data_IF_254528917553
#
_entry.id   IF_254528917553
#
_cell.length_a   1.000
_cell.length_b   1.000
_cell.length_c   1.000
_cell.angle_alpha   90.00
_cell.angle_beta   90.00
_cell.angle_gamma   90.00
#
_symmetry.space_group_name_H-M   'P 1'
#
loop_
_entity.id
_entity.type
_entity.pdbx_description
1 polymer ?
#
# COMPACT_ATOMS: atom_id res chain seq x y z
N UNK A 1 -2.64 -12.61 -1.28
CA UNK A 1 -2.28 -11.67 -0.97
C UNK A 1 -3.30 -10.40 -1.54
N UNK A 2 -3.87 -9.87 -0.27
CA UNK A 2 -4.78 -8.55 -0.54
C UNK A 2 -3.70 -7.53 -0.35
N UNK A 3 -4.66 -6.22 -0.70
CA UNK A 3 -4.01 -4.99 -0.71
C UNK A 3 -5.23 -4.06 -0.14
N UNK A 4 -5.41 -3.16 1.13
CA UNK A 4 -6.09 -2.45 1.29
C UNK A 4 -5.78 -1.11 0.97
N UNK A 5 -6.79 -0.04 1.43
CA UNK A 5 -6.39 1.36 1.37
C UNK A 5 -5.67 1.51 2.49
N UNK A 6 -4.72 2.37 2.21
CA UNK A 6 -3.70 3.03 3.09
C UNK A 6 -3.57 3.56 4.29
N UNK A 7 -4.82 4.23 3.73
CA UNK A 7 -5.13 6.24 4.50
C UNK A 7 -7.12 5.93 4.32
N UNK A 8 -7.75 6.70 5.82
CA UNK A 8 -8.77 6.95 5.87
C UNK A 8 -9.73 8.04 4.90
N UNK A 9 -9.15 8.55 3.78
CA UNK A 9 -9.20 9.32 2.74
C UNK A 9 -9.60 8.17 1.11
N UNK A 10 -10.91 8.10 0.67
CA UNK A 10 -11.24 7.13 -0.13
C UNK A 10 -11.23 8.04 -1.55
N UNK A 11 -11.37 8.97 -1.78
CA UNK A 11 -11.28 9.85 -3.12
C UNK A 11 -10.23 9.32 -3.72
N UNK A 12 -10.28 8.59 -5.13
CA UNK A 12 -9.04 8.32 -5.49
C UNK A 12 -9.03 9.44 -6.93
N UNK A 13 -7.60 10.26 -7.21
CA UNK A 13 -7.63 11.23 -8.33
C UNK A 13 -7.41 10.20 -9.42
N UNK A 14 -6.30 9.56 -9.27
CA UNK A 14 -5.80 8.91 -10.91
C UNK A 14 -5.23 7.18 -10.70
N UNK A 15 -5.65 6.48 -11.13
CA UNK A 15 -5.06 5.23 -10.89
C UNK A 15 -3.97 4.64 -12.07
N UNK A 16 -3.90 3.12 -12.10
CA UNK A 16 -2.66 3.10 -12.60
C UNK A 16 -3.00 2.71 -14.44
N UNK A 17 -2.18 2.71 -15.40
CA UNK A 17 -2.24 3.30 -16.93
C UNK A 17 -3.51 4.41 -17.22
N UNK A 18 -3.22 5.64 -16.01
CA UNK A 18 -4.04 6.80 -16.45
C UNK A 18 -2.63 7.78 -16.77
N UNK A 19 -3.53 8.53 -17.85
CA UNK A 19 -2.34 9.79 -18.09
C UNK A 19 -3.15 11.06 -17.83
N UNK A 20 -3.15 11.51 -16.68
CA UNK A 20 -3.92 12.75 -16.56
C UNK A 20 -3.02 14.02 -15.52
N UNK A 21 -1.63 13.41 -15.73
CA UNK A 21 -0.96 14.77 -14.91
C UNK A 21 0.26 15.43 -15.98
N UNK A 22 -0.10 16.33 -16.12
CA UNK A 22 1.23 17.59 -17.04
C UNK A 22 1.89 18.17 -16.10
N UNK A 23 3.38 18.23 -16.78
CA UNK A 23 4.50 19.02 -16.42
C UNK A 23 4.89 20.35 -17.13
N UNK A 24 5.50 21.44 -16.81
CA UNK A 24 5.98 22.47 -17.37
C UNK A 24 7.41 22.20 -17.25
N UNK A 25 8.56 23.50 -17.40
CA UNK A 25 9.59 23.46 -17.94
C UNK A 25 9.88 24.03 -16.50
N UNK A 26 9.23 24.58 -15.31
CA UNK A 26 9.87 25.04 -14.26
C UNK A 26 9.36 23.61 -13.35
N UNK A 27 8.92 22.51 -13.51
CA UNK A 27 9.02 21.40 -12.80
C UNK A 27 7.65 21.19 -12.01
N UNK A 28 6.80 22.28 -12.34
CA UNK A 28 5.26 22.47 -12.05
C UNK A 28 4.31 21.23 -12.37
N UNK A 29 3.49 20.02 -11.64
CA UNK A 29 2.96 19.67 -12.07
C UNK A 29 1.47 20.28 -11.66
N UNK A 30 0.84 19.59 -13.34
CA UNK A 30 -0.81 19.98 -12.93
C UNK A 30 -1.59 19.34 -13.44
N UNK A 31 -3.06 18.83 -13.33
CA UNK A 31 -3.95 18.35 -14.28
C UNK A 31 -4.04 18.38 -15.97
N UNK A 32 -4.70 17.57 -16.72
CA UNK A 32 -5.25 17.60 -17.57
C UNK A 32 -6.60 18.39 -17.61
N UNK A 33 -6.74 19.27 -18.49
CA UNK A 33 -7.82 19.92 -18.96
C UNK A 33 -8.34 19.83 -20.04
N UNK A 34 -9.64 18.78 -20.15
CA UNK A 34 -10.50 18.14 -21.15
C UNK A 34 -9.18 17.61 -22.13
N UNK A 35 -8.51 16.22 -21.54
CA UNK A 35 -7.47 15.26 -21.91
C UNK A 35 -6.41 16.04 -22.60
N UNK A 36 -6.17 17.47 -22.39
CA UNK A 36 -4.91 18.18 -23.11
C UNK A 36 -4.10 18.84 -22.01
N UNK A 37 -2.53 18.53 -21.89
CA UNK A 37 -1.91 19.78 -21.11
C UNK A 37 -2.05 20.93 -21.64
N UNK A 38 -2.06 21.99 -20.94
CA UNK A 38 -1.75 23.51 -21.00
C UNK A 38 -0.70 23.48 -21.59
N UNK A 39 -0.74 24.90 -22.61
CA UNK A 39 0.31 25.56 -23.53
C UNK A 39 1.34 25.57 -22.27
N UNK A 40 2.49 25.36 -22.92
CA UNK A 40 3.54 25.13 -22.49
C UNK A 40 3.73 24.27 -21.49
N UNK A 41 2.76 23.26 -21.43
CA UNK A 41 3.61 21.93 -20.58
C UNK A 41 3.06 20.85 -21.44
N UNK A 42 3.95 19.49 -21.18
CA UNK A 42 3.72 18.28 -21.75
C UNK A 42 3.52 17.31 -20.37
N UNK A 43 2.58 15.90 -21.09
CA UNK A 43 2.34 14.71 -20.17
C UNK A 43 3.79 14.49 -19.34
N UNK A 44 3.00 14.62 -18.01
CA UNK A 44 4.58 14.21 -17.11
C UNK A 44 5.43 12.87 -17.18
N UNK A 45 4.18 11.60 -17.46
CA UNK A 45 4.48 10.31 -17.85
C UNK A 45 5.71 9.94 -18.97
N UNK A 46 5.45 11.04 -20.40
CA UNK A 46 6.13 10.88 -20.84
C UNK A 46 7.94 11.37 -20.94
N UNK A 47 7.24 12.68 -20.22
CA UNK A 47 8.97 13.19 -19.90
C UNK A 47 9.44 12.39 -18.48
N UNK A 48 8.74 11.71 -18.33
CA UNK A 48 9.40 10.41 -17.53
C UNK A 48 9.82 9.14 -17.92
N UNK A 49 9.31 9.06 -19.69
CA UNK A 49 9.95 7.71 -20.09
C UNK A 49 8.68 6.82 -20.00
N UNK A 50 7.77 7.04 -18.43
CA UNK A 50 6.51 5.73 -18.37
C UNK A 50 5.49 6.11 -19.37
N UNK A 51 5.06 4.54 -19.68
CA UNK A 51 3.24 4.86 -20.61
C UNK A 51 2.06 5.31 -20.36
N UNK A 52 2.18 5.26 -18.77
CA UNK A 52 1.13 6.51 -17.72
C UNK A 52 1.42 6.37 -16.58
N UNK A 53 0.60 6.45 -15.61
CA UNK A 53 0.83 6.61 -14.33
C UNK A 53 0.93 4.79 -13.78
N UNK A 54 1.49 4.83 -12.94
CA UNK A 54 2.87 3.38 -12.62
C UNK A 54 2.13 3.27 -11.09
N UNK A 55 1.26 4.21 -10.49
CA UNK A 55 0.52 3.74 -9.03
C UNK A 55 -1.19 3.93 -8.78
N UNK A 56 -1.08 4.33 -7.67
CA UNK A 56 -2.57 4.96 -7.42
C UNK A 56 -2.53 6.06 -6.79
N UNK A 57 -2.81 7.36 -6.85
CA UNK A 57 -3.39 8.67 -6.45
C UNK A 57 -4.23 8.77 -5.91
N UNK A 58 -4.56 8.61 -4.36
CA UNK A 58 -5.20 8.83 -3.10
C UNK A 58 -5.25 10.55 -2.86
N UNK A 59 -6.06 11.27 -2.85
CA UNK A 59 -6.29 12.21 -2.09
C UNK A 59 -6.32 12.20 -0.40
N UNK A 60 -5.55 12.94 -0.09
CA UNK A 60 -4.98 12.91 2.07
C UNK A 60 -5.55 14.47 1.89
N UNK A 61 -5.66 14.73 3.58
CA UNK A 61 -5.21 15.87 4.16
C UNK A 61 -3.87 16.19 4.58
N UNK A 62 -3.40 17.06 4.43
CA UNK A 62 -2.04 17.91 4.98
C UNK A 62 -1.76 16.64 6.51
N UNK A 63 -0.81 15.55 6.48
CA UNK A 63 -0.34 14.68 7.22
C UNK A 63 -1.22 13.73 7.44
N UNK A 64 -2.18 13.42 6.51
CA UNK A 64 -3.13 11.95 7.03
C UNK A 64 -1.93 10.97 7.30
N UNK A 65 -2.50 10.36 8.34
CA UNK A 65 -1.33 9.19 8.17
C UNK A 65 -1.48 7.82 7.46
N UNK A 66 -0.45 7.11 7.26
CA UNK A 66 -0.48 6.37 6.03
C UNK A 66 0.08 4.77 6.64
N UNK A 67 -0.49 3.80 6.36
CA UNK A 67 -0.54 2.63 7.00
C UNK A 67 0.01 1.61 6.22
N UNK A 68 1.35 0.87 6.22
CA UNK A 68 1.36 -0.58 5.31
C UNK A 68 -0.01 -1.16 5.13
N UNK A 69 -0.77 -1.72 3.83
CA UNK A 69 -1.75 -1.88 3.64
C UNK A 69 -1.87 -3.35 2.57
N UNK A 70 -0.84 -4.62 2.70
CA UNK A 70 -1.29 -5.44 2.28
C UNK A 70 -0.81 -6.36 3.79
N UNK A 71 -1.34 -7.60 2.94
CA UNK A 71 -1.46 -8.54 3.79
C UNK A 71 0.17 -9.87 3.63
N UNK A 72 0.96 -8.81 3.87
CA UNK A 72 2.74 -9.61 4.12
C UNK A 72 3.38 -8.76 5.04
N UNK A 73 4.46 -9.70 5.83
CA UNK A 73 5.24 -8.77 6.89
C UNK A 73 6.48 -8.71 5.67
N UNK A 74 7.53 -7.33 6.22
CA UNK A 74 8.05 -6.84 5.38
C UNK A 74 9.06 -5.66 6.42
N UNK A 75 9.92 -4.75 5.46
CA UNK A 75 10.53 -4.12 6.19
C UNK A 75 10.72 -2.70 5.66
N UNK A 76 11.24 -1.92 5.92
CA UNK A 76 11.09 -0.52 5.77
C UNK A 76 12.19 -0.09 4.97
N UNK A 77 12.61 0.83 3.63
CA UNK A 77 13.30 1.56 2.81
C UNK A 77 12.84 2.96 2.65
N UNK A 78 13.87 3.26 2.99
CA UNK A 78 13.34 5.12 3.06
C UNK A 78 13.87 5.67 1.73
N UNK A 79 13.15 6.78 1.20
CA UNK A 79 13.28 7.12 0.41
C UNK A 79 13.34 8.57 -0.49
N UNK A 80 14.30 9.65 -0.72
CA UNK A 80 14.14 10.64 -0.42
C UNK A 80 14.70 11.02 -2.14
N UNK A 81 13.86 11.43 -3.31
CA UNK A 81 14.27 12.03 -4.30
C UNK A 81 14.87 13.14 -4.96
N UNK A 82 15.11 13.12 -6.03
CA UNK A 82 16.23 14.68 -6.32
C UNK A 82 15.51 15.72 -6.31
N UNK A 83 13.71 15.78 -6.40
CA UNK A 83 13.03 16.89 -6.36
C UNK A 83 12.62 16.92 -4.95
N UNK A 84 13.00 16.21 -4.11
CA UNK A 84 13.24 16.23 -2.54
C UNK A 84 11.82 15.89 -2.39
N UNK A 85 10.78 14.55 -3.25
CA UNK A 85 9.76 13.80 -2.88
C UNK A 85 10.44 12.41 -1.44
N UNK A 86 9.55 12.85 -0.70
CA UNK A 86 9.66 11.61 0.39
C UNK A 86 8.88 10.60 0.38
N UNK A 87 9.58 9.52 0.32
CA UNK A 87 8.61 8.23 0.45
C UNK A 87 9.24 7.29 1.09
N UNK A 88 8.88 5.67 1.06
CA UNK A 88 9.22 4.57 1.97
C UNK A 88 8.56 3.91 1.41
N UNK A 89 9.36 2.70 0.81
CA UNK A 89 9.12 1.18 0.52
C UNK A 89 8.93 -0.04 0.76
N UNK A 90 8.04 -0.63 1.51
CA UNK A 90 8.17 -1.93 2.51
C UNK A 90 7.62 -2.97 1.38
N UNK A 91 9.03 -3.44 1.61
CA UNK A 91 9.97 -4.73 0.94
C UNK A 91 9.23 -6.30 1.65
N UNK A 92 8.46 -7.02 1.02
CA UNK A 92 8.35 -8.41 1.87
C UNK A 92 9.54 -9.23 1.98
N UNK A 93 9.26 -9.91 3.65
CA UNK A 93 10.29 -10.52 3.69
C UNK A 93 10.45 -12.07 2.72
N UNK A 94 9.43 -12.31 2.05
CA UNK A 94 9.60 -13.73 1.29
C UNK A 94 9.10 -13.56 -0.05
N UNK A 95 9.10 -14.38 -1.48
CA UNK A 95 8.41 -14.13 -2.40
C UNK A 95 7.14 -14.42 -2.23
N UNK A 96 6.27 -13.43 -2.45
CA UNK A 96 4.64 -13.72 -2.09
C UNK A 96 3.16 -13.67 -3.60
N UNK A 97 4.00 -13.46 -5.09
CA UNK A 97 3.18 -13.20 -5.66
C UNK A 97 4.33 -13.58 -7.16
N UNK A 98 2.79 -14.45 -7.83
CA UNK A 98 3.31 -15.07 -9.22
C UNK A 98 3.45 -13.98 -10.12
N UNK A 99 4.83 -13.71 -10.41
CA UNK A 99 4.63 -12.69 -11.70
C UNK A 99 3.61 -12.75 -12.81
N UNK A 100 3.03 -11.51 -13.39
CA UNK A 100 2.25 -11.08 -14.30
C UNK A 100 2.53 -10.78 -15.44
N UNK A 101 3.91 -10.25 -15.94
CA UNK A 101 4.49 -9.98 -17.11
C UNK A 101 4.49 -11.39 -17.86
N UNK A 102 4.94 -10.89 -19.30
CA UNK A 102 4.58 -12.08 -20.32
C UNK A 102 6.06 -12.67 -20.07
N UNK A 103 5.57 -14.47 -20.43
CA UNK A 103 7.05 -15.00 -20.15
C UNK A 103 7.61 -14.93 -19.10
N UNK A 104 6.77 -14.69 -17.71
CA UNK A 104 7.29 -14.69 -16.10
C UNK A 104 6.61 -15.64 -15.13
N UNK A 105 7.59 -16.50 -15.43
CA UNK A 105 6.74 -17.77 -14.24
C UNK A 105 7.52 -18.12 -12.84
N UNK A 106 7.96 -16.79 -12.55
CA UNK A 106 8.21 -17.16 -10.99
C UNK A 106 7.32 -15.93 -9.92
N UNK A 107 7.83 -16.51 -8.66
CA UNK A 107 7.32 -15.80 -7.44
C UNK A 107 8.19 -15.09 -7.08
N UNK A 108 7.91 -13.37 -7.15
CA UNK A 108 8.80 -12.69 -6.44
C UNK A 108 8.53 -12.15 -5.51
N UNK A 109 10.05 -11.47 -4.41
CA UNK A 109 9.18 -10.31 -3.81
C UNK A 109 8.60 -9.25 -4.27
N UNK A 110 8.12 -8.44 -3.51
CA UNK A 110 7.23 -7.61 -3.78
C UNK A 110 7.37 -6.14 -2.78
N UNK A 111 7.63 -5.29 -3.25
CA UNK A 111 7.43 -3.61 -2.52
C UNK A 111 6.31 -3.23 -2.82
N UNK A 112 5.93 -2.18 -1.81
CA UNK A 112 4.93 -1.47 -1.72
C UNK A 112 5.45 0.13 -1.58
N UNK A 113 5.51 0.69 -2.42
CA UNK A 113 6.11 2.62 -2.40
C UNK A 113 4.41 3.15 -2.04
N UNK A 114 5.04 4.09 -1.08
CA UNK A 114 4.46 5.06 -0.80
C UNK A 114 5.22 6.49 -1.21
N UNK A 115 4.81 7.45 -1.86
CA UNK A 115 5.55 8.90 -1.66
C UNK A 115 4.53 9.55 -1.59
N UNK A 116 5.24 10.96 -1.81
CA UNK A 116 4.50 12.55 -1.46
C UNK A 116 4.45 12.80 -0.06
N UNK A 117 5.50 11.61 0.65
CA UNK A 117 5.06 11.96 2.38
C UNK A 117 5.54 13.47 2.74
N UNK A 118 4.75 14.07 4.07
CA UNK A 118 5.93 14.82 4.51
C UNK A 118 6.64 14.35 5.03
N UNK A 119 6.31 13.35 6.02
CA UNK A 119 7.62 12.38 7.11
C UNK A 119 7.40 11.12 6.97
N UNK A 120 8.74 10.52 7.50
CA UNK A 120 8.91 8.90 7.67
C UNK A 120 9.04 8.43 8.93
N UNK A 121 7.74 7.27 9.43
CA UNK A 121 7.57 6.96 10.71
C UNK A 121 8.48 5.46 10.87
N UNK A 122 9.66 5.77 11.34
CA UNK A 122 10.90 4.62 10.94
C UNK A 122 12.09 4.82 10.37
N UNK A 123 12.39 3.60 9.96
CA UNK A 123 14.08 3.83 9.54
C UNK A 123 13.99 2.95 8.88
N UNK A 124 15.24 2.99 8.09
CA UNK A 124 15.49 1.37 6.88
C UNK A 124 16.12 0.49 7.77
N UNK A 125 15.41 -0.70 7.85
CA UNK A 125 14.76 -2.72 7.63
C UNK A 125 14.54 -2.29 9.16
N UNK A 126 13.31 -1.31 9.30
CA UNK A 126 12.25 -1.30 10.54
C UNK A 126 11.46 -2.39 10.00
N UNK A 127 11.19 -3.70 10.86
CA UNK A 127 10.11 -4.55 10.41
C UNK A 127 8.51 -3.78 10.34
N UNK A 128 7.54 -4.33 9.77
CA UNK A 128 6.65 -3.84 9.39
C UNK A 128 5.57 -5.07 9.10
N UNK A 129 4.48 -4.79 9.65
CA UNK A 129 3.08 -6.02 9.46
C UNK A 129 2.66 -4.99 8.69
N UNK A 130 1.22 -5.55 8.66
CA UNK A 130 0.13 -4.59 8.28
C UNK A 130 -0.52 -3.94 9.30
N UNK A 131 -1.12 -2.72 8.37
CA UNK A 131 -1.48 -1.96 9.82
C UNK A 131 -0.84 -1.07 10.22
N UNK A 132 0.37 -1.29 10.45
CA UNK A 132 1.79 -0.21 11.29
C UNK A 132 1.62 0.76 10.58
N UNK A 133 1.70 1.78 10.94
CA UNK A 133 1.95 3.40 10.77
C UNK A 133 3.17 3.55 10.01
N UNK A 134 3.50 3.85 8.62
CA UNK A 134 4.83 4.08 7.99
C UNK A 134 5.26 5.43 7.79
N UNK A 135 4.69 6.36 7.44
CA UNK A 135 4.50 7.92 7.05
C UNK A 135 3.07 8.97 7.42
N UNK A 136 3.44 10.10 7.12
CA UNK A 136 2.21 11.29 7.38
C UNK A 136 2.49 11.32 5.51
N UNK A 137 1.52 11.80 5.05
CA UNK A 137 1.08 12.16 3.68
C UNK A 137 1.40 13.86 3.35
N UNK A 138 1.60 14.14 2.01
CA UNK A 138 1.48 15.08 2.01
C UNK A 138 1.63 15.71 0.49
N UNK A 139 2.69 16.50 0.03
CA UNK A 139 2.90 16.92 -1.19
C UNK A 139 4.45 17.12 -1.72
N UNK A 140 5.50 16.13 -0.93
CA UNK A 140 6.74 16.52 -1.69
C UNK A 140 7.33 15.74 -3.00
N UNK A 141 8.13 16.76 -3.04
CA UNK A 141 8.51 15.82 -4.80
C UNK A 141 7.58 16.43 -6.26
N UNK A 142 7.24 15.86 -6.90
CA UNK A 142 6.86 16.02 -8.37
C UNK A 142 5.62 15.47 -7.99
N UNK A 143 4.79 16.66 -7.44
CA UNK A 143 3.18 16.61 -7.56
C UNK A 143 2.38 18.03 -7.30
N UNK A 144 1.09 17.83 -7.63
CA UNK A 144 0.36 18.73 -7.52
C UNK A 144 -0.45 19.44 -6.63
N UNK A 145 -0.48 18.52 -5.51
CA UNK A 145 -1.53 18.59 -4.47
C UNK A 145 -0.96 17.95 -3.47
N UNK A 146 -1.99 17.42 -2.38
CA UNK A 146 -1.78 16.89 -1.12
C UNK A 146 -2.27 15.21 -1.44
N UNK A 147 -1.61 14.70 -1.84
CA UNK A 147 -2.03 13.25 -1.99
C UNK A 147 -0.84 12.06 -1.23
N UNK A 148 -1.45 10.85 -1.48
CA UNK A 148 -0.70 9.70 -1.49
C UNK A 148 -0.42 9.02 -2.94
N UNK A 149 0.87 8.96 -3.03
CA UNK A 149 1.04 7.86 -4.68
C UNK A 149 1.22 6.48 -3.85
N UNK A 150 0.89 5.40 -4.21
CA UNK A 150 0.70 4.09 -3.64
C UNK A 150 1.07 3.09 -5.15
N UNK A 151 2.05 2.30 -5.05
CA UNK A 151 2.49 1.87 -5.68
C UNK A 151 2.92 0.43 -5.72
N UNK A 152 2.47 -0.05 -6.05
CA UNK A 152 3.36 -2.12 -6.10
C UNK A 152 4.07 -2.26 -7.02
N UNK A 153 5.50 -2.90 -6.87
CA UNK A 153 6.21 -2.82 -7.84
C UNK A 153 7.43 -4.80 -7.48
N UNK A 154 7.60 -4.90 -8.63
CA UNK A 154 8.24 -6.18 -8.23
C UNK A 154 9.90 -5.88 -8.05
N UNK A 155 10.27 -6.73 -7.22
CA UNK A 155 12.01 -6.28 -6.83
C UNK A 155 12.37 -7.82 -6.02
N UNK A 156 13.95 -7.70 -6.30
CA UNK A 156 14.26 -8.56 -5.50
C UNK A 156 14.63 -8.78 -3.73
N UNK A 157 14.93 -9.57 -2.84
CA UNK A 157 15.26 -9.33 -1.28
C UNK A 157 15.53 -8.16 -0.89
N UNK A 158 16.67 -7.86 -1.43
CA UNK A 158 16.98 -6.10 -1.48
C UNK A 158 16.07 -5.31 -1.81
N UNK A 159 14.79 -5.34 -1.82
CA UNK A 159 14.25 -4.23 -2.31
C UNK A 159 14.43 -3.04 -3.67
N UNK A 160 15.46 -3.72 -4.51
CA UNK A 160 16.16 -3.51 -5.77
C UNK A 160 14.74 -3.36 -6.83
N UNK A 161 14.13 -2.99 -7.48
CA UNK A 161 13.42 -2.58 -8.57
C UNK A 161 13.48 -3.87 -9.83
N UNK A 162 12.88 -4.65 -10.13
CA UNK A 162 12.76 -5.33 -11.17
C UNK A 162 12.35 -5.22 -12.59
N UNK A 163 11.82 -5.96 -13.43
CA UNK A 163 11.09 -6.12 -14.79
C UNK A 163 11.18 -4.00 -15.38
N UNK A 164 12.24 -3.59 -14.66
CA UNK A 164 11.43 -2.20 -15.36
C UNK A 164 11.50 -1.52 -16.75
N UNK A 165 11.23 -2.67 -17.62
CA UNK A 165 11.22 -2.54 -18.84
C UNK A 165 9.88 -2.55 -19.20
N UNK A 166 8.96 -2.67 -18.39
CA UNK A 166 7.33 -3.19 -18.61
C UNK A 166 6.43 -1.87 -19.07
N UNK A 167 7.68 -0.45 -18.73
CA UNK A 167 7.02 0.91 -19.25
C UNK A 167 6.20 1.61 -18.27
N UNK A 168 6.48 1.13 -17.35
CA UNK A 168 5.88 1.60 -15.72
C UNK A 168 7.12 1.15 -14.60
N UNK A 169 8.61 1.27 -14.83
CA UNK A 169 9.28 0.95 -13.94
C UNK A 169 9.24 -0.34 -13.37
N UNK A 170 8.86 -1.58 -13.20
CA UNK A 170 8.40 -2.76 -12.49
C UNK A 170 7.06 -2.31 -11.40
N UNK A 171 6.89 -1.37 -11.68
CA UNK A 171 5.09 -1.27 -11.05
C UNK A 171 3.98 -2.22 -12.02
N UNK A 172 3.40 -3.06 -11.13
CA UNK A 172 2.13 -3.32 -11.85
C UNK A 172 0.69 -3.38 -11.25
N UNK A 173 -0.40 -3.32 -12.01
CA UNK A 173 -1.86 -3.07 -12.17
C UNK A 173 -2.00 -3.92 -10.67
N UNK A 174 -2.54 -3.13 -9.81
CA UNK A 174 -2.70 -3.88 -8.35
C UNK A 174 -4.49 -3.97 -8.23
N UNK A 175 -5.30 -3.44 -9.11
CA UNK A 175 -6.63 -3.84 -9.04
C UNK A 175 -6.86 -5.57 -8.89
N UNK A 176 -6.50 -6.52 -9.55
CA UNK A 176 -6.38 -7.77 -9.31
C UNK A 176 -6.38 -8.38 -7.30
N UNK A 177 -5.47 -7.39 -6.98
CA UNK A 177 -5.85 -7.30 -5.01
C UNK A 177 -6.23 -6.36 -4.54
N UNK A 178 -6.53 -5.24 -4.72
CA UNK A 178 -7.08 -4.32 -4.13
C UNK A 178 -8.38 -4.21 -3.45
N UNK A 179 -8.39 -4.19 -2.49
CA UNK A 179 -9.62 -3.93 -2.00
C UNK A 179 -9.84 -2.66 -1.19
N UNK A 180 -11.07 -1.98 -1.31
CA UNK A 180 -11.23 -0.37 -1.16
C UNK A 180 -11.74 -0.23 0.31
N UNK A 181 -11.12 -1.10 1.14
CA UNK A 181 -11.08 -1.42 2.96
C UNK A 181 -10.05 -0.21 3.40
N UNK A 182 -10.33 0.57 4.67
CA UNK A 182 -9.20 1.14 5.28
C UNK A 182 -8.75 -0.19 5.92
N UNK A 183 -7.12 -0.44 5.88
CA UNK A 183 -6.78 -1.15 6.69
C UNK A 183 -6.75 -1.56 8.39
N UNK A 184 -6.64 -0.28 8.79
CA UNK A 184 -7.34 -0.55 10.05
C UNK A 184 -8.39 -0.79 10.61
N UNK A 185 -9.56 -0.39 9.58
CA UNK A 185 -11.27 -1.46 9.66
C UNK A 185 -11.16 -2.83 9.92
N UNK A 186 -10.29 -3.14 8.25
CA UNK A 186 -10.05 -4.28 8.30
C UNK A 186 -8.97 -5.19 9.34
N UNK A 187 -8.35 -4.84 9.83
CA UNK A 187 -7.47 -5.47 10.89
C UNK A 187 -8.47 -5.63 12.53
N UNK A 188 -9.28 -4.64 12.77
CA UNK A 188 -10.43 -4.21 13.79
C UNK A 188 -11.20 -5.31 13.45
N UNK A 189 -11.83 -5.92 12.96
CA UNK A 189 -12.62 -6.46 12.44
C UNK A 189 -12.61 -7.92 12.44
N UNK A 190 -10.68 -8.45 12.11
CA UNK A 190 -10.06 -9.53 11.91
C UNK A 190 -10.01 -10.05 13.50
N UNK A 191 -9.47 -8.89 14.18
CA UNK A 191 -9.39 -9.20 15.61
C UNK A 191 -10.68 -9.74 16.52
N UNK A 192 -11.43 -8.56 16.09
CA UNK A 192 -12.98 -9.44 16.59
C UNK A 192 -13.62 -10.69 15.85
N UNK A 193 -13.76 -11.07 15.12
CA UNK A 193 -13.45 -12.48 14.66
C UNK A 193 -12.79 -13.41 15.62
N UNK A 194 -11.26 -13.00 15.26
CA UNK A 194 -10.78 -14.08 16.42
C UNK A 194 -11.26 -14.28 17.77
N UNK A 195 -11.14 -13.03 18.79
CA UNK A 195 -12.16 -12.86 19.91
C UNK A 195 -13.28 -13.98 19.69
N UNK A 196 -14.17 -13.82 19.01
CA UNK A 196 -15.44 -14.67 19.26
C UNK A 196 -14.98 -16.16 18.49
N UNK A 197 -14.24 -16.41 17.54
CA UNK A 197 -13.62 -17.97 17.16
C UNK A 197 -13.20 -18.46 18.38
N UNK A 198 -12.54 -17.42 19.37
CA UNK A 198 -11.58 -18.24 20.44
C UNK A 198 -12.29 -18.58 21.69
N UNK A 199 -14.22 -17.43 21.98
CA UNK A 199 -14.89 -17.29 22.75
C UNK A 199 -15.68 -19.20 22.66
N UNK A 200 -16.33 -19.16 20.80
CA UNK A 200 -16.96 -20.13 20.42
C UNK A 200 -15.95 -21.55 20.90
N UNK A 201 -14.97 -21.60 20.67
CA UNK A 201 -14.35 -22.78 21.14
C UNK A 201 -13.96 -23.13 23.05
N UNK A 202 -13.96 -21.72 23.34
CA UNK A 202 -14.16 -22.05 25.01
C UNK A 202 -15.34 -22.59 25.47
N UNK A 203 -16.57 -22.31 24.65
CA UNK A 203 -18.26 -22.51 25.02
C UNK A 203 -17.45 -24.28 24.63
N UNK A 204 -17.34 -24.88 23.33
CA UNK A 204 -17.49 -26.02 22.35
C UNK A 204 -16.54 -27.01 23.61
N UNK A 205 -15.83 -26.54 23.98
CA UNK A 205 -14.60 -27.45 24.99
C UNK A 205 -15.66 -27.94 25.97
N UNK A 206 -16.36 -26.59 26.98
CA UNK A 206 -16.83 -26.47 27.67
C UNK A 206 -18.42 -27.99 27.57
N UNK A 207 -19.34 -27.43 26.50
CA UNK A 207 -20.38 -28.64 26.43
C UNK A 207 -19.22 -30.40 26.09
N UNK A 208 -18.78 -30.47 25.47
CA UNK A 208 -18.25 -31.41 25.35
C UNK A 208 -17.63 -32.10 26.68
N UNK A 209 -16.62 -31.37 27.74
CA UNK A 209 -16.37 -31.66 29.22
C UNK A 209 -17.67 -31.86 30.09
N UNK A 210 -18.90 -31.18 29.56
CA UNK A 210 -20.12 -31.41 30.68
C UNK A 210 -20.48 -32.65 30.06
N UNK A 211 -20.84 -32.69 28.67
CA UNK A 211 -21.47 -33.96 28.06
C UNK A 211 -20.52 -35.32 28.62
N UNK A 212 -19.50 -35.52 29.23
CA UNK A 212 -18.45 -36.78 29.82
C UNK A 212 -18.70 -36.46 31.00
N UNK A 213 -19.65 -35.90 31.92
CA UNK A 213 -19.48 -35.73 32.95
C UNK A 213 -18.43 -35.67 33.82
N UNK A 214 -17.83 -34.81 33.53
CA UNK A 214 -16.71 -33.27 33.91
C UNK A 214 -17.01 -32.53 34.71
N UNK A 215 -16.90 -31.78 35.92
CA UNK A 215 -17.18 -30.86 36.06
C UNK A 215 -16.50 -29.30 35.20
N UNK A 216 -17.76 -28.70 34.46
CA UNK A 216 -17.26 -27.17 34.16
C UNK A 216 -17.16 -26.21 34.63
N UNK A 217 -15.95 -26.04 35.42
CA UNK A 217 -15.97 -24.71 35.99
C UNK A 217 -16.57 -23.07 35.41
N UNK A 218 -16.52 -22.48 36.34
CA UNK A 218 -17.12 -20.90 35.86
C UNK A 218 -16.27 -20.06 34.46
N UNK A 219 -16.85 -20.04 33.40
CA UNK A 219 -16.16 -19.36 31.98
C UNK A 219 -16.11 -18.31 32.11
N UNK A 220 -14.39 -18.18 32.69
CA UNK A 220 -14.13 -16.50 32.99
C UNK A 220 -13.62 -16.13 31.85
N UNK A 221 -14.59 -15.14 31.55
CA UNK A 221 -14.16 -14.29 30.37
C UNK A 221 -12.96 -13.24 30.69
N UNK A 222 -11.50 -13.31 30.38
CA UNK A 222 -11.00 -12.15 30.91
C UNK A 222 -10.85 -11.21 29.70
N UNK A 223 -11.11 -9.87 30.70
CA UNK A 223 -11.22 -8.78 29.27
C UNK A 223 -9.80 -8.76 28.48
N UNK A 224 -9.63 -8.99 27.23
CA UNK A 224 -8.61 -9.31 26.53
C UNK A 224 -8.89 -7.58 25.64
#
# INVERSE_FOLDING_TARGET
MRIFRPILSDKLNQVFGESKACIDDRGKVTAKVNDKCISGSQSLYEKLGLKAHNGYDHRTWYGEPVYHSAEFNGWMKTEVDSAGGIGVDVVSNEPILKCTEPNCNEIHYIKIRYWHGKEVIGFDRKEIREGDMIMLADNTGLSSGTHLHWSPKWCNKEGRGIHRNNGYYGAFDVTPYYDNEFVLIVKAIRIEVLNITHLVRIIIDAIFRWLNGQKVGSIGVKNL
#
